data_IF_025441381135
#
_entry.id   IF_025441381135
#
_cell.length_a   1.000
_cell.length_b   1.000
_cell.length_c   1.000
_cell.angle_alpha   90.00
_cell.angle_beta   90.00
_cell.angle_gamma   90.00
#
_symmetry.space_group_name_H-M   'P 1'
#
loop_
_entity.id
_entity.type
_entity.pdbx_description
1 polymer ?
#
# COMPACT_ATOMS: atom_id res chain seq x y z
N UNK A 1 -15.73 -80.08 -14.41
CA UNK A 1 -16.59 -79.10 -13.73
C UNK A 1 -15.59 -79.01 -12.56
N UNK A 2 -15.13 -77.49 -12.40
CA UNK A 2 -14.58 -76.79 -11.09
C UNK A 2 -13.11 -77.37 -11.21
N UNK A 3 -11.90 -76.85 -11.20
CA UNK A 3 -11.54 -75.05 -11.72
C UNK A 3 -12.18 -74.36 -9.83
N UNK A 4 -10.80 -74.02 -9.83
CA UNK A 4 -10.03 -72.97 -8.42
C UNK A 4 -10.01 -73.21 -7.27
N UNK A 5 -8.30 -73.21 -7.13
CA UNK A 5 -7.60 -72.36 -5.42
C UNK A 5 -6.54 -72.30 -5.77
N UNK A 6 -5.60 -71.39 -7.00
CA UNK A 6 -4.64 -71.24 -6.62
C UNK A 6 -4.82 -69.59 -6.29
N UNK A 7 -5.24 -69.67 -5.16
CA UNK A 7 -4.61 -68.10 -4.80
C UNK A 7 -3.70 -67.10 -4.58
N UNK A 8 -3.15 -67.03 -5.68
CA UNK A 8 -1.79 -65.76 -5.69
C UNK A 8 -1.95 -64.97 -5.03
N UNK A 9 -0.89 -64.95 -3.65
CA UNK A 9 -0.87 -64.18 -2.95
C UNK A 9 -0.29 -63.03 -3.37
N UNK A 10 -0.83 -61.74 -4.43
CA UNK A 10 -0.48 -60.77 -4.97
C UNK A 10 -0.66 -59.85 -4.12
N UNK A 11 0.37 -59.56 -3.08
CA UNK A 11 -0.02 -58.56 -2.14
C UNK A 11 0.72 -57.24 -2.83
N UNK A 12 -0.80 -56.31 -3.00
CA UNK A 12 -0.18 -55.40 -3.83
C UNK A 12 0.29 -54.06 -3.17
N UNK A 13 1.75 -53.98 -2.43
CA UNK A 13 2.51 -53.26 -1.92
C UNK A 13 2.31 -51.74 -2.91
N UNK A 14 0.94 -51.28 -2.65
CA UNK A 14 0.78 -49.65 -3.09
C UNK A 14 1.36 -48.63 -2.54
N UNK A 15 2.59 -48.06 -3.12
CA UNK A 15 3.46 -47.40 -2.74
C UNK A 15 2.68 -46.25 -2.49
N UNK A 16 2.34 -45.84 -0.98
CA UNK A 16 2.08 -44.19 -0.65
C UNK A 16 3.05 -43.54 -0.98
N UNK A 17 3.27 -42.96 -1.72
CA UNK A 17 4.49 -41.98 -2.63
C UNK A 17 3.24 -41.05 -1.98
N UNK A 18 3.57 -40.56 -0.42
CA UNK A 18 2.83 -39.09 0.44
C UNK A 18 3.95 -38.11 -0.48
N UNK A 19 3.13 -37.36 -1.45
CA UNK A 19 3.85 -35.92 -1.85
C UNK A 19 3.33 -35.28 -0.67
N UNK A 20 5.20 -35.33 -0.35
CA UNK A 20 5.70 -34.07 0.81
C UNK A 20 4.98 -32.78 -0.51
N UNK A 21 3.47 -32.54 -0.18
CA UNK A 21 3.14 -31.05 -0.66
C UNK A 21 3.82 -29.86 0.27
N UNK A 22 4.84 -29.37 0.01
CA UNK A 22 5.43 -28.10 0.92
C UNK A 22 4.29 -27.22 0.71
N UNK A 23 3.66 -27.64 1.37
CA UNK A 23 2.14 -26.15 1.73
C UNK A 23 3.77 -25.01 2.21
N UNK A 24 4.09 -23.91 1.10
CA UNK A 24 4.42 -22.78 1.36
C UNK A 24 3.34 -21.93 2.12
N UNK A 25 3.93 -21.82 3.62
CA UNK A 25 3.67 -20.83 4.41
C UNK A 25 2.75 -19.75 3.64
N UNK A 26 1.39 -19.31 3.61
CA UNK A 26 0.94 -18.19 2.41
C UNK A 26 1.82 -17.22 2.68
N UNK A 27 2.61 -16.60 1.70
CA UNK A 27 3.44 -15.15 2.21
C UNK A 27 2.59 -14.45 2.33
N UNK A 28 1.93 -13.93 3.49
CA UNK A 28 1.66 -12.47 4.34
C UNK A 28 1.68 -11.13 2.91
N UNK A 29 0.14 -11.14 2.63
CA UNK A 29 -0.06 -10.15 1.27
C UNK A 29 0.55 -8.92 1.74
N UNK A 30 1.49 -8.19 1.12
CA UNK A 30 2.21 -6.73 1.37
C UNK A 30 1.21 -5.63 1.31
N UNK A 31 1.09 -4.88 2.28
CA UNK A 31 0.61 -3.76 1.77
C UNK A 31 0.93 -2.50 1.63
N UNK A 32 0.43 -1.76 0.42
CA UNK A 32 0.81 -0.51 -0.02
C UNK A 32 0.03 0.25 0.09
N UNK A 33 0.28 1.33 0.54
CA UNK A 33 -0.54 2.26 1.52
C UNK A 33 -0.15 3.94 0.51
N UNK A 34 -1.45 4.24 -0.16
CA UNK A 34 -1.28 5.75 -0.99
C UNK A 34 -2.12 6.81 -0.31
N UNK A 35 -1.82 8.01 -0.46
CA UNK A 35 -3.27 8.95 -0.50
C UNK A 35 -2.55 9.87 0.24
N UNK A 36 -3.18 10.29 1.61
CA UNK A 36 -3.12 11.74 2.38
C UNK A 36 -3.02 11.81 3.74
N UNK A 37 -3.45 12.61 4.58
CA UNK A 37 -3.06 12.95 5.69
C UNK A 37 -3.90 11.70 6.37
N UNK A 38 -5.08 10.86 5.82
CA UNK A 38 -5.80 9.59 6.61
C UNK A 38 -5.13 8.56 6.70
N UNK A 39 -3.97 8.45 5.79
CA UNK A 39 -3.33 7.38 5.68
C UNK A 39 -1.75 7.82 6.13
N UNK A 40 -0.81 8.84 6.11
CA UNK A 40 0.09 9.55 6.25
C UNK A 40 1.21 9.07 7.16
N UNK A 41 1.85 8.49 7.67
CA UNK A 41 2.56 7.52 9.24
C UNK A 41 3.75 8.78 9.75
N UNK A 42 3.94 9.65 8.73
CA UNK A 42 4.54 10.69 9.09
C UNK A 42 5.85 11.11 7.77
N UNK A 43 5.62 10.58 6.55
CA UNK A 43 6.08 10.87 5.52
C UNK A 43 6.31 12.67 5.02
N UNK A 44 5.67 13.44 6.10
CA UNK A 44 5.65 14.84 5.57
C UNK A 44 7.03 15.40 6.63
N UNK A 45 7.15 14.58 7.47
CA UNK A 45 8.35 15.14 8.24
C UNK A 45 9.82 15.28 7.56
N UNK A 46 9.65 14.49 6.58
CA UNK A 46 10.71 14.54 5.69
C UNK A 46 10.91 15.60 4.07
N UNK A 47 9.47 16.07 3.73
CA UNK A 47 9.61 17.19 2.74
C UNK A 47 9.75 18.51 3.68
N UNK A 48 9.83 19.12 2.91
CA UNK A 48 9.56 21.15 3.17
C UNK A 48 8.34 21.47 3.12
N UNK A 49 7.29 21.74 4.78
CA UNK A 49 5.68 21.80 4.80
C UNK A 49 5.69 22.11 5.92
N UNK A 50 4.26 22.72 5.85
CA UNK A 50 3.48 23.90 6.69
C UNK A 50 3.61 22.56 8.68
N UNK A 51 3.56 23.26 9.46
CA UNK A 51 3.00 22.59 10.32
C UNK A 51 1.99 21.42 10.79
N UNK A 52 0.94 22.45 9.91
CA UNK A 52 -0.46 21.74 9.93
C UNK A 52 -0.60 20.10 8.98
N UNK A 53 0.29 20.43 8.21
CA UNK A 53 0.65 19.48 7.14
C UNK A 53 1.36 17.99 7.47
N UNK A 54 2.27 18.30 8.97
CA UNK A 54 3.46 17.31 9.38
C UNK A 54 2.66 16.88 10.22
N UNK A 55 2.05 17.31 11.31
CA UNK A 55 1.28 16.83 12.54
C UNK A 55 2.59 15.63 13.25
N UNK A 56 3.64 16.75 13.50
CA UNK A 56 5.00 16.26 14.23
C UNK A 56 4.78 16.94 15.63
N UNK A 57 3.49 17.51 16.09
CA UNK A 57 3.89 18.53 17.56
C UNK A 57 2.14 18.02 17.99
N UNK A 58 2.81 18.59 19.53
CA UNK A 58 1.43 18.40 20.51
C UNK A 58 0.42 18.87 20.08
N UNK A 59 -0.84 18.13 20.01
CA UNK A 59 -1.51 17.13 20.90
C UNK A 59 -1.33 15.34 19.94
N UNK A 60 -0.77 15.68 18.50
CA UNK A 60 -0.61 14.13 17.96
C UNK A 60 0.05 13.27 18.83
N UNK A 61 -0.52 12.13 18.80
CA UNK A 61 0.31 10.65 19.24
C UNK A 61 -0.32 10.87 20.48
N UNK A 62 -0.66 11.80 21.38
CA UNK A 62 -0.97 11.71 22.92
C UNK A 62 -1.32 10.33 23.50
N UNK A 63 -2.65 9.80 22.54
CA UNK A 63 -2.96 8.58 23.42
C UNK A 63 -2.63 7.15 22.75
N UNK A 64 -1.68 7.04 21.91
CA UNK A 64 -1.05 5.55 21.78
C UNK A 64 0.60 5.63 21.49
N UNK A 65 1.25 6.56 20.87
CA UNK A 65 2.72 6.78 20.65
C UNK A 65 3.51 7.42 21.88
N UNK A 66 2.33 8.12 22.68
CA UNK A 66 3.11 9.71 23.57
C UNK A 66 4.16 10.18 23.17
N UNK A 67 4.06 10.40 21.81
CA UNK A 67 4.85 11.54 21.00
C UNK A 67 4.33 11.32 19.22
N UNK A 68 4.43 13.02 19.27
CA UNK A 68 4.38 13.33 17.73
C UNK A 68 4.94 12.82 16.71
N UNK A 69 4.27 11.53 15.97
CA UNK A 69 5.06 10.84 14.90
C UNK A 69 5.12 11.20 13.73
N UNK A 70 3.90 12.66 13.65
CA UNK A 70 3.87 12.96 11.90
C UNK A 70 2.41 12.17 11.38
N UNK A 71 1.53 11.34 12.65
CA UNK A 71 0.22 11.31 12.03
C UNK A 71 -0.73 12.21 12.65
N UNK A 72 -1.59 12.47 11.43
CA UNK A 72 -2.53 13.66 11.72
C UNK A 72 -3.74 12.34 12.90
N UNK A 73 -3.19 12.24 13.59
CA UNK A 73 -4.37 11.20 14.46
C UNK A 73 -3.30 11.40 16.60
N UNK A 74 -3.87 11.33 17.70
CA UNK A 74 -3.87 10.77 18.30
C UNK A 74 -2.86 9.52 18.43
N UNK A 75 -3.04 8.84 17.50
CA UNK A 75 -2.54 7.06 17.84
C UNK A 75 -2.21 7.01 16.19
N UNK A 76 -2.91 5.37 15.92
CA UNK A 76 -3.04 4.57 14.88
C UNK A 76 -3.60 5.16 13.68
N UNK A 77 -3.62 5.02 12.52
CA UNK A 77 -4.32 5.09 10.93
C UNK A 77 -4.69 4.02 10.71
N UNK A 78 -6.07 3.87 9.87
CA UNK A 78 -6.74 3.24 9.37
C UNK A 78 -5.87 2.05 9.15
N UNK A 79 -4.35 2.26 7.98
CA UNK A 79 -3.53 1.30 7.46
C UNK A 79 -3.32 0.30 8.71
N UNK A 80 -2.80 1.10 9.97
CA UNK A 80 -2.19 0.44 11.38
C UNK A 80 -3.16 -1.04 11.52
N UNK A 81 -4.93 -0.68 11.64
CA UNK A 81 -5.61 -1.48 12.23
C UNK A 81 -5.77 -2.93 11.17
N UNK A 82 -5.73 -2.33 9.86
CA UNK A 82 -5.57 -3.37 8.90
C UNK A 82 -4.23 -4.31 8.63
N UNK A 83 -2.90 -3.64 8.77
CA UNK A 83 -2.09 -4.45 9.23
C UNK A 83 -2.04 -5.44 9.95
N UNK A 84 -2.78 -4.87 11.54
CA UNK A 84 -2.48 -5.53 12.84
C UNK A 84 -3.47 -7.17 12.14
N UNK A 85 -4.73 -6.70 11.92
CA UNK A 85 -5.31 -7.71 11.38
C UNK A 85 -4.80 -9.21 10.85
N UNK A 86 -4.00 -8.21 9.70
CA UNK A 86 -3.47 -8.96 8.46
C UNK A 86 -1.78 -9.80 9.06
N UNK A 87 -1.91 -9.50 10.84
CA UNK A 87 -0.60 -9.89 11.16
C UNK A 87 0.82 -9.38 10.61
N UNK A 88 0.49 -8.51 10.23
CA UNK A 88 1.81 -7.38 9.47
C UNK A 88 2.21 -6.73 10.85
N UNK A 89 4.03 -6.07 10.60
CA UNK A 89 3.81 -4.95 11.06
C UNK A 89 3.35 -3.92 10.97
N UNK A 90 4.14 -2.77 11.43
CA UNK A 90 3.45 -1.33 11.20
C UNK A 90 3.90 -1.26 10.01
N UNK A 91 2.67 -0.65 8.58
CA UNK A 91 3.77 -0.27 7.68
C UNK A 91 4.18 1.07 7.82
N UNK A 92 5.91 1.42 7.24
CA UNK A 92 6.30 2.22 7.56
C UNK A 92 6.61 3.65 6.46
N UNK A 93 6.38 4.31 6.75
CA UNK A 93 6.98 5.90 5.72
C UNK A 93 7.92 5.58 5.19
N UNK A 94 7.75 6.12 3.90
CA UNK A 94 8.88 5.40 2.57
C UNK A 94 10.21 6.15 2.80
N UNK A 95 10.73 7.19 3.51
CA UNK A 95 11.75 7.36 3.76
C UNK A 95 12.75 6.90 4.99
N UNK A 96 11.69 5.93 5.28
CA UNK A 96 12.39 5.57 6.56
C UNK A 96 12.63 3.97 5.80
N UNK A 97 12.66 3.56 4.92
CA UNK A 97 12.75 1.83 4.34
C UNK A 97 13.96 1.58 5.04
N UNK A 98 15.34 2.49 5.10
CA UNK A 98 16.56 1.89 4.77
C UNK A 98 16.56 0.87 5.83
N UNK A 99 16.02 0.29 6.57
CA UNK A 99 16.15 -1.13 7.35
C UNK A 99 15.18 -2.26 8.03
N UNK A 100 14.26 -1.53 6.47
CA UNK A 100 12.67 -2.38 7.07
C UNK A 100 12.26 -3.50 6.00
N UNK A 101 11.87 -4.49 6.19
CA UNK A 101 11.15 -5.32 5.35
C UNK A 101 10.09 -4.86 4.03
N UNK A 102 10.61 -4.71 3.34
CA UNK A 102 9.86 -4.49 1.80
C UNK A 102 8.45 -4.85 1.54
N UNK A 103 9.06 -6.54 1.84
CA UNK A 103 8.31 -7.16 1.34
C UNK A 103 7.16 -7.23 2.26
N UNK A 104 6.84 -6.76 3.51
CA UNK A 104 5.25 -6.41 4.16
C UNK A 104 4.88 -4.92 3.48
N UNK A 105 5.34 -4.10 2.52
CA UNK A 105 4.69 -3.15 1.99
C UNK A 105 5.14 -1.98 2.83
N UNK A 106 4.68 -1.11 1.66
CA UNK A 106 5.69 0.22 2.49
C UNK A 106 4.15 1.79 2.22
N UNK A 107 4.05 2.48 3.30
CA UNK A 107 3.04 3.65 3.27
C UNK A 107 3.49 4.71 2.65
N UNK A 108 3.16 5.34 1.58
CA UNK A 108 3.55 6.23 0.50
C UNK A 108 2.59 7.91 0.72
N UNK A 109 1.43 7.72 1.66
CA UNK A 109 0.86 8.72 1.71
C UNK A 109 1.42 9.41 2.27
N UNK A 110 0.87 11.29 1.88
CA UNK A 110 1.41 12.10 2.28
C UNK A 110 0.68 13.16 2.72
N UNK A 111 0.29 14.03 4.15
CA UNK A 111 -0.38 14.94 4.17
C UNK A 111 -0.93 15.82 3.48
N UNK A 112 -2.01 16.10 3.36
CA UNK A 112 -2.40 17.27 2.28
C UNK A 112 -2.56 17.17 0.93
N UNK A 113 -1.59 15.70 0.28
CA UNK A 113 -2.09 15.19 -1.14
C UNK A 113 -3.38 15.37 -1.46
N UNK A 114 -3.18 15.36 -2.90
CA UNK A 114 -4.79 15.24 -3.92
C UNK A 114 -3.85 14.30 -4.99
N UNK A 115 -5.31 13.90 -5.65
CA UNK A 115 -4.88 13.00 -7.30
C UNK A 115 -4.63 14.61 -7.95
N UNK A 116 -4.48 15.76 -7.94
CA UNK A 116 -3.92 16.81 -8.89
C UNK A 116 -2.54 17.10 -8.21
N UNK A 117 -1.34 17.50 -9.11
CA UNK A 117 -0.35 17.97 -8.55
C UNK A 117 -0.03 19.01 -8.45
N UNK A 118 -1.33 20.14 -8.86
CA UNK A 118 -1.26 21.46 -7.87
C UNK A 118 -1.82 21.21 -6.69
N UNK A 119 -2.49 20.61 -6.39
CA UNK A 119 -2.96 20.15 -5.33
C UNK A 119 -2.08 20.11 -3.90
N UNK A 120 -1.99 21.61 -3.18
CA UNK A 120 -0.97 21.96 -1.72
C UNK A 120 0.61 21.55 -2.63
N UNK A 121 0.69 22.40 -4.08
CA UNK A 121 1.51 21.99 -4.78
C UNK A 121 2.84 22.40 -3.78
N UNK A 122 4.54 21.65 -4.03
CA UNK A 122 5.40 22.06 -3.43
C UNK A 122 5.72 21.70 -1.81
N UNK A 123 4.21 21.72 -1.11
CA UNK A 123 4.01 21.70 0.30
C UNK A 123 3.99 19.66 0.59
N UNK A 124 3.56 18.94 -0.42
CA UNK A 124 3.37 17.60 -0.21
C UNK A 124 4.04 16.53 -1.21
N UNK A 125 3.81 15.32 -0.92
CA UNK A 125 4.47 14.17 -2.20
C UNK A 125 2.87 13.77 -2.82
N UNK A 126 3.21 14.37 -3.83
CA UNK A 126 1.56 14.45 -4.76
C UNK A 126 1.73 12.88 -5.08
N UNK A 127 0.38 12.45 -5.73
CA UNK A 127 0.11 11.10 -6.41
C UNK A 127 1.13 10.23 -7.01
N UNK A 128 1.08 10.91 -7.84
CA UNK A 128 2.06 10.52 -9.04
C UNK A 128 3.71 10.49 -8.65
N UNK A 129 3.94 11.35 -7.83
CA UNK A 129 5.43 11.07 -6.74
C UNK A 129 5.26 10.08 -5.95
N UNK A 130 3.91 9.68 -5.33
CA UNK A 130 3.94 8.60 -4.36
C UNK A 130 3.93 7.26 -5.41
N UNK A 131 3.63 7.36 -6.72
CA UNK A 131 3.63 6.23 -8.02
C UNK A 131 5.15 6.13 -7.80
N UNK A 132 5.64 7.34 -7.93
CA UNK A 132 7.20 6.90 -8.28
C UNK A 132 8.39 6.22 -7.42
N UNK A 133 7.29 6.30 -6.02
CA UNK A 133 8.22 6.04 -5.00
C UNK A 133 7.84 4.36 -4.83
N UNK A 134 6.81 4.36 -5.24
CA UNK A 134 6.11 2.54 -5.33
C UNK A 134 7.46 2.12 -6.14
N UNK A 135 7.02 2.69 -7.58
CA UNK A 135 8.00 1.76 -8.69
C UNK A 135 9.47 1.82 -8.06
N UNK A 136 10.26 2.64 -7.13
CA UNK A 136 11.31 2.14 -6.98
C UNK A 136 11.49 1.31 -5.93
N UNK A 137 10.29 0.88 -4.89
CA UNK A 137 10.45 -0.16 -3.86
C UNK A 137 9.86 -1.37 -4.94
N UNK A 138 9.33 -1.16 -6.18
CA UNK A 138 9.41 -2.50 -6.47
C UNK A 138 10.58 -2.64 -7.52
N UNK A 139 11.54 -2.01 -7.36
CA UNK A 139 13.09 -2.34 -8.16
C UNK A 139 13.76 -2.57 -7.09
N UNK A 140 13.59 -2.09 -5.61
CA UNK A 140 14.69 -2.53 -4.85
C UNK A 140 13.46 -3.95 -4.21
N UNK A 141 12.83 -4.36 -4.25
CA UNK A 141 11.93 -5.58 -3.64
C UNK A 141 12.35 -6.50 -5.19
N UNK A 142 12.55 -6.34 -6.21
CA UNK A 142 13.68 -7.38 -6.84
C UNK A 142 14.52 -7.11 -6.80
N UNK A 143 15.52 -6.71 -6.86
CA UNK A 143 16.90 -6.60 -6.39
C UNK A 143 17.22 -7.10 -4.90
N UNK A 144 16.49 -7.31 -4.22
CA UNK A 144 15.86 -8.04 -2.74
C UNK A 144 15.98 -9.79 -2.75
N UNK A 145 15.16 -9.46 -3.00
CA UNK A 145 14.22 -11.28 -3.73
C UNK A 145 14.03 -11.63 -4.79
N UNK A 146 14.89 -11.11 -6.09
CA UNK A 146 14.81 -11.61 -7.27
C UNK A 146 13.57 -11.17 -8.06
N UNK A 147 13.36 -11.71 -9.43
CA UNK A 147 12.45 -11.26 -10.47
C UNK A 147 11.06 -12.27 -10.21
N UNK A 148 11.42 -13.24 -10.01
CA UNK A 148 10.37 -14.10 -10.04
C UNK A 148 9.51 -13.73 -8.68
N UNK A 149 10.09 -13.73 -7.24
CA UNK A 149 10.12 -13.66 -6.07
C UNK A 149 8.81 -12.78 -5.41
N UNK A 150 9.38 -11.38 -6.44
CA UNK A 150 8.95 -9.90 -6.24
C UNK A 150 7.75 -9.77 -7.31
N UNK A 151 7.83 -10.53 -8.23
CA UNK A 151 6.54 -10.46 -9.05
C UNK A 151 5.12 -11.30 -8.06
N UNK A 152 5.11 -12.38 -7.44
CA UNK A 152 4.73 -13.14 -6.75
C UNK A 152 4.06 -12.15 -5.71
N UNK A 153 5.02 -11.31 -5.04
CA UNK A 153 4.54 -10.33 -3.86
C UNK A 153 4.37 -9.39 -4.48
N UNK A 154 4.18 -8.46 -5.67
CA UNK A 154 3.33 -7.71 -5.85
C UNK A 154 2.19 -7.69 -6.12
N UNK A 155 2.01 -8.97 -7.11
CA UNK A 155 0.58 -9.60 -7.86
C UNK A 155 -0.27 -10.21 -6.31
N UNK A 156 0.36 -10.56 -5.39
CA UNK A 156 -0.28 -10.65 -4.30
C UNK A 156 -0.70 -9.12 -2.94
N UNK A 157 0.27 -8.51 -3.46
CA UNK A 157 -0.09 -7.33 -2.65
C UNK A 157 -1.82 -6.72 -2.06
N UNK A 158 -1.80 -5.77 -1.21
CA UNK A 158 -2.95 -5.25 -1.09
C UNK A 158 -2.71 -3.44 -1.50
N UNK A 159 -3.71 -3.06 -2.20
CA UNK A 159 -2.85 -1.39 -2.41
C UNK A 159 -4.07 -0.97 -2.03
N UNK A 160 -4.02 0.24 -0.68
CA UNK A 160 -5.25 1.04 -0.59
C UNK A 160 -5.10 2.82 -0.89
N UNK A 161 -5.57 3.27 -0.71
CA UNK A 161 -5.77 4.42 -1.48
C UNK A 161 -6.31 5.56 -0.03
N UNK A 162 -6.51 6.48 -0.05
CA UNK A 162 -7.10 7.49 0.43
C UNK A 162 -6.77 8.79 0.36
N UNK A 163 -7.59 9.53 -0.76
CA UNK A 163 -7.31 10.91 -2.50
C UNK A 163 -8.37 11.29 -2.50
N UNK A 164 -8.41 12.84 -3.10
CA UNK A 164 -9.57 13.39 -3.60
C UNK A 164 -9.92 14.09 -2.94
N UNK A 165 -9.52 14.33 -1.43
CA UNK A 165 -10.66 15.25 -0.47
C UNK A 165 -9.81 16.57 -0.63
N UNK A 166 -8.34 16.65 -0.39
CA UNK A 166 -8.02 17.82 -0.49
C UNK A 166 -7.95 17.77 -2.00
N UNK A 167 -8.31 18.17 -2.95
CA UNK A 167 -8.33 18.62 -4.25
C UNK A 167 -9.63 19.61 -4.39
N UNK A 168 -10.67 19.09 -3.46
CA UNK A 168 -12.08 19.70 -3.38
C UNK A 168 -11.52 20.81 -2.28
N UNK A 169 -10.81 20.77 -1.14
CA UNK A 169 -10.64 21.61 0.13
C UNK A 169 -9.31 22.57 -0.17
N UNK A 170 -8.50 21.88 -0.96
CA UNK A 170 -7.52 23.21 -1.35
C UNK A 170 -7.64 24.72 -1.68
N UNK A 171 -8.70 24.59 -2.53
CA UNK A 171 -9.27 25.70 -3.62
C UNK A 171 -10.81 26.50 -3.32
N UNK A 172 -11.17 26.03 -2.08
CA UNK A 172 -11.86 26.78 -1.34
C UNK A 172 -11.42 27.59 -0.35
N UNK A 173 -9.86 27.12 0.23
CA UNK A 173 -9.02 28.01 1.65
C UNK A 173 -8.43 28.86 0.74
N UNK A 174 -8.07 28.54 -0.76
CA UNK A 174 -7.24 29.97 -1.12
C UNK A 174 -8.92 30.69 -1.98
N UNK A 175 -9.42 30.57 -2.23
CA UNK A 175 -10.81 31.60 -2.82
C UNK A 175 -10.01 31.95 -4.29
N UNK A 176 -9.82 29.75 -4.98
CA UNK A 176 -9.65 30.46 -5.70
C UNK A 176 -10.61 29.75 -6.82
N UNK A 177 -10.64 30.68 -8.24
CA UNK A 177 -11.82 30.19 -8.82
C UNK A 177 -11.57 28.87 -9.55
N UNK A 178 -12.10 27.61 -9.88
CA UNK A 178 -12.42 26.74 -10.33
C UNK A 178 -12.04 27.28 -12.14
N UNK A 179 -10.95 27.54 -12.65
CA UNK A 179 -10.55 27.69 -14.16
C UNK A 179 -11.61 26.56 -14.91
N UNK A 180 -12.14 25.64 -14.43
CA UNK A 180 -12.23 24.67 -14.94
C UNK A 180 -14.02 24.10 -14.30
N UNK A 181 -15.15 23.33 -15.47
CA UNK A 181 -16.26 23.45 -14.81
C UNK A 181 -15.81 22.17 -13.80
N UNK A 182 -17.63 22.17 -13.09
CA UNK A 182 -17.70 21.09 -11.66
C UNK A 182 -17.07 19.51 -12.10
N UNK A 183 -17.84 19.32 -13.91
CA UNK A 183 -17.56 17.85 -14.30
C UNK A 183 -15.72 17.69 -14.72
N UNK A 184 -15.64 18.54 -15.73
CA UNK A 184 -14.10 18.69 -16.07
C UNK A 184 -13.18 18.51 -14.89
N UNK A 185 -13.06 19.35 -13.97
CA UNK A 185 -12.30 19.27 -12.74
C UNK A 185 -12.54 17.84 -12.22
N UNK A 186 -13.74 16.81 -11.82
CA UNK A 186 -13.49 15.69 -11.67
C UNK A 186 -13.21 15.03 -12.54
N UNK A 187 -13.07 15.13 -13.64
CA UNK A 187 -12.70 14.36 -14.67
C UNK A 187 -11.17 14.23 -14.66
N UNK A 188 -10.23 15.51 -14.37
CA UNK A 188 -9.22 15.58 -14.12
C UNK A 188 -8.59 14.95 -12.72
N UNK A 189 -9.41 14.60 -11.69
CA UNK A 189 -9.09 13.88 -10.30
C UNK A 189 -9.11 12.37 -11.07
N UNK A 190 -10.00 12.13 -11.63
CA UNK A 190 -10.14 10.94 -11.85
C UNK A 190 -9.05 10.23 -12.96
N UNK A 191 -9.25 11.04 -13.80
CA UNK A 191 -7.62 10.80 -15.03
C UNK A 191 -6.35 10.49 -14.23
N UNK A 192 -6.70 11.88 -13.06
CA UNK A 192 -4.87 11.45 -12.76
C UNK A 192 -5.12 9.77 -11.77
N UNK A 193 -6.16 10.06 -10.84
CA UNK A 193 -6.15 8.39 -9.90
C UNK A 193 -6.11 6.93 -11.04
N UNK A 194 -6.81 7.24 -11.91
CA UNK A 194 -7.15 5.90 -12.96
C UNK A 194 -5.37 6.06 -13.62
N UNK A 195 -4.75 6.86 -13.75
CA UNK A 195 -3.29 6.88 -14.16
C UNK A 195 -2.17 6.33 -13.24
N UNK A 196 -2.22 6.39 -12.36
CA UNK A 196 -1.13 6.13 -11.05
C UNK A 196 -2.03 4.26 -11.00
N UNK A 197 -2.93 4.10 -10.73
CA UNK A 197 -4.07 2.51 -10.37
C UNK A 197 -3.49 1.90 -12.07
N UNK A 198 -2.86 2.13 -13.09
CA UNK A 198 -2.22 1.92 -14.24
C UNK A 198 -1.05 1.69 -14.37
N UNK A 199 -0.57 2.41 -13.89
CA UNK A 199 1.01 2.42 -13.15
C UNK A 199 1.30 1.84 -12.05
N UNK A 200 0.82 1.39 -10.97
CA UNK A 200 0.93 0.22 -10.14
C UNK A 200 0.33 -1.41 -10.74
N UNK A 201 -0.68 -0.93 -12.00
CA UNK A 201 -0.92 -2.64 -12.49
C UNK A 201 0.22 -2.74 -13.39
N UNK A 202 0.64 -2.17 -13.66
CA UNK A 202 2.39 -2.33 -15.19
C UNK A 202 3.23 -3.29 -14.14
N UNK A 203 3.55 -2.63 -12.96
CA UNK A 203 4.38 -3.00 -11.68
C UNK A 203 3.70 -4.70 -11.20
N UNK A 204 2.16 -5.33 -11.89
CA UNK A 204 1.81 -6.36 -11.28
C UNK A 204 0.77 -6.34 -10.65
N UNK A 205 0.92 -5.29 -9.50
CA UNK A 205 -0.36 -4.77 -8.95
C UNK A 205 -1.91 -5.52 -8.87
N UNK A 206 -2.93 -6.04 -8.59
CA UNK A 206 -3.93 -6.70 -8.77
C UNK A 206 -5.36 -5.82 -7.78
N UNK A 207 -4.84 -5.83 -6.40
CA UNK A 207 -5.97 -5.97 -5.60
C UNK A 207 -5.79 -4.56 -4.69
N UNK A 208 -6.53 -3.99 -5.26
CA UNK A 208 -7.28 -1.91 -5.11
C UNK A 208 -8.22 -1.82 -4.22
N UNK A 209 -8.12 -1.26 -2.96
CA UNK A 209 -8.69 -0.99 -2.25
C UNK A 209 -8.83 0.77 -1.85
N UNK A 210 -10.30 1.31 -2.18
CA UNK A 210 -10.55 2.32 -2.52
C UNK A 210 -11.06 2.65 -1.23
N UNK A 211 -11.04 4.16 -0.17
CA UNK A 211 -11.50 4.63 1.13
C UNK A 211 -12.01 5.77 0.07
N UNK A 212 -13.55 5.70 0.17
CA UNK A 212 -14.49 6.61 0.09
C UNK A 212 -14.91 7.60 1.32
#
# INVERSE_FOLDING_TARGET
MALISSLCIFVLVAHFATTIVCHERPHQAALFVFGDSVFDPGNNNYVNTVASLQANYFPYGESFFKYPTGRNSNGRLIPDFIAEYANLPFIPPYFEIGKKHLVHGVNFASGGSGCLAETNSGFVIDLKTQLKYFQNVAQLLKNKVGETESKQILSNAVYIFSTGSNDFFAPLLTNSTFPYSHAEYIQMIMGNLTSVLKGIYKEGGRKFVMLN
#
